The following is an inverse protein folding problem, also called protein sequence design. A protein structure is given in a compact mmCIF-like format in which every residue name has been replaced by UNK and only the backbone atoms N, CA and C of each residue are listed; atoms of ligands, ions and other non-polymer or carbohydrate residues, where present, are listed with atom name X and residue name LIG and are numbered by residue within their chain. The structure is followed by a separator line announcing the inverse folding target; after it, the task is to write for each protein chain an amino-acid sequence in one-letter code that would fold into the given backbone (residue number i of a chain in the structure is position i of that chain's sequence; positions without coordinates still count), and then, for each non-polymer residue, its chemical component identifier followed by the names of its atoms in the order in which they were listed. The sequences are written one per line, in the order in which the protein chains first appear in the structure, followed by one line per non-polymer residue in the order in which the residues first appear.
data_IF_534932852674
#
_entry.id   IF_534932852674
#
_cell.length_a   1.000
_cell.length_b   1.000
_cell.length_c   1.000
_cell.angle_alpha   90.00
_cell.angle_beta   90.00
_cell.angle_gamma   90.00
#
_symmetry.space_group_name_H-M   'P 1'
#
loop_
_entity.id
_entity.type
_entity.pdbx_description
1 polymer ?
#
# COMPACT_ATOMS: atom_id res chain seq x y z
N UNK A 1 9.55 -28.56 12.55
CA UNK A 1 8.59 -27.76 13.24
C UNK A 1 7.18 -27.92 13.40
N UNK A 2 6.36 -27.32 12.95
CA UNK A 2 4.86 -27.53 12.51
C UNK A 2 5.00 -29.42 12.64
N UNK A 3 4.90 -30.04 11.87
CA UNK A 3 5.15 -31.31 12.05
C UNK A 3 5.19 -32.22 13.29
N UNK A 4 6.38 -31.48 14.58
CA UNK A 4 6.65 -31.64 15.77
C UNK A 4 5.34 -31.02 16.81
N UNK A 5 4.50 -30.14 16.26
CA UNK A 5 3.52 -29.47 16.79
C UNK A 5 2.20 -30.43 16.67
N UNK A 6 1.93 -30.42 15.34
CA UNK A 6 0.54 -30.73 15.45
C UNK A 6 0.55 -32.11 13.91
N UNK A 7 -0.31 -32.80 13.72
CA UNK A 7 -0.69 -34.18 12.48
C UNK A 7 -0.56 -33.13 11.44
N UNK A 8 0.10 -33.01 10.36
CA UNK A 8 0.15 -32.80 9.39
C UNK A 8 -1.24 -33.58 7.77
N UNK A 9 -2.09 -34.21 8.43
CA UNK A 9 -2.89 -35.05 7.63
C UNK A 9 -4.32 -33.96 7.58
N UNK A 10 -4.51 -33.19 8.39
CA UNK A 10 -5.60 -32.56 8.71
C UNK A 10 -4.85 -30.89 7.78
N UNK A 11 -6.21 -30.41 7.40
CA UNK A 11 -5.86 -28.62 6.77
C UNK A 11 -5.61 -28.08 8.31
N UNK A 12 -5.16 -26.54 7.86
CA UNK A 12 -4.20 -26.41 6.60
C UNK A 12 -3.17 -27.21 6.39
N UNK A 13 -2.26 -28.36 6.78
CA UNK A 13 -1.60 -29.04 6.45
C UNK A 13 -0.02 -28.93 6.69
N UNK A 14 0.44 -28.20 6.01
CA UNK A 14 2.11 -27.78 6.73
C UNK A 14 1.98 -26.38 6.36
N UNK A 15 0.88 -25.94 6.13
CA UNK A 15 1.14 -24.39 6.53
C UNK A 15 0.61 -23.89 7.99
N UNK A 16 0.68 -22.52 8.30
CA UNK A 16 0.26 -22.33 9.66
C UNK A 16 -1.33 -22.42 10.13
N UNK A 17 -1.30 -22.12 11.18
CA UNK A 17 -2.39 -22.44 11.52
C UNK A 17 -3.15 -21.77 12.56
N UNK A 18 -2.20 -21.61 13.17
CA UNK A 18 -2.38 -21.02 15.18
C UNK A 18 -1.23 -19.68 15.28
N UNK A 19 -1.40 -18.60 16.10
CA UNK A 19 -0.62 -17.29 16.83
C UNK A 19 0.48 -18.21 16.88
N UNK A 20 0.78 -19.45 17.53
CA UNK A 20 2.05 -19.67 17.74
C UNK A 20 3.11 -20.18 16.78
N UNK A 21 2.00 -20.74 15.69
CA UNK A 21 3.04 -21.13 13.81
C UNK A 21 3.18 -19.59 13.42
N UNK A 22 2.15 -18.76 13.25
CA UNK A 22 2.69 -17.34 13.22
C UNK A 22 4.14 -16.85 13.85
N UNK A 23 3.94 -16.75 15.20
CA UNK A 23 5.00 -15.88 15.77
C UNK A 23 6.41 -16.51 15.79
N UNK A 24 6.37 -18.34 15.61
CA UNK A 24 7.83 -18.79 14.58
C UNK A 24 7.69 -17.87 13.55
N UNK A 25 6.92 -17.80 12.48
CA UNK A 25 7.38 -17.57 11.41
C UNK A 25 7.98 -16.13 11.13
N UNK A 26 7.80 -15.37 12.47
CA UNK A 26 8.09 -13.80 12.40
C UNK A 26 9.53 -14.31 13.11
N UNK A 27 9.47 -15.34 14.23
CA UNK A 27 11.23 -15.20 14.86
C UNK A 27 12.15 -15.74 13.67
N UNK A 28 11.53 -16.62 13.02
CA UNK A 28 12.50 -16.93 11.59
C UNK A 28 13.40 -15.89 10.53
N UNK A 29 12.03 -15.47 10.29
CA UNK A 29 12.12 -13.99 9.58
C UNK A 29 12.95 -13.07 10.02
N UNK A 30 12.46 -12.36 11.03
CA UNK A 30 13.15 -11.39 11.47
C UNK A 30 14.84 -11.72 12.57
N UNK A 31 15.10 -13.29 13.12
CA UNK A 31 16.25 -13.39 13.80
C UNK A 31 17.43 -13.56 12.81
N UNK A 32 17.15 -14.08 11.35
CA UNK A 32 17.66 -13.71 10.51
C UNK A 32 19.56 -12.66 10.71
N UNK A 33 20.24 -12.84 10.44
CA UNK A 33 21.43 -11.93 11.59
C UNK A 33 21.47 -10.49 10.08
N UNK A 34 21.43 -10.64 8.92
CA UNK A 34 21.41 -9.66 8.39
C UNK A 34 19.92 -8.64 8.31
N UNK A 35 18.74 -9.33 8.22
CA UNK A 35 17.14 -8.95 8.15
C UNK A 35 17.29 -8.02 10.13
N UNK A 36 17.77 -8.86 10.95
CA UNK A 36 17.66 -8.14 12.68
C UNK A 36 18.46 -6.71 12.19
N UNK A 37 19.81 -6.87 11.82
CA UNK A 37 20.59 -5.80 12.03
C UNK A 37 19.97 -4.73 10.97
N UNK A 38 19.25 -4.83 9.83
CA UNK A 38 18.72 -4.16 9.17
C UNK A 38 17.54 -2.94 9.73
N UNK A 39 16.98 -3.84 10.45
CA UNK A 39 15.79 -3.76 10.94
C UNK A 39 15.91 -2.87 12.64
N UNK A 40 16.92 -3.35 12.60
CA UNK A 40 17.46 -2.18 13.84
C UNK A 40 18.04 -1.00 13.72
N UNK A 41 18.38 -0.93 12.74
CA UNK A 41 19.03 0.50 11.90
C UNK A 41 18.07 1.31 11.08
N UNK A 42 17.32 0.58 10.74
CA UNK A 42 16.73 1.77 9.74
C UNK A 42 14.78 1.50 10.42
N UNK A 43 14.25 3.01 10.07
CA UNK A 43 13.31 3.20 10.77
C UNK A 43 12.18 2.11 9.96
N UNK A 44 11.48 1.66 9.51
CA UNK A 44 10.82 0.98 8.96
C UNK A 44 9.24 1.12 9.38
N UNK A 45 8.19 1.55 7.93
CA UNK A 45 7.21 1.85 8.12
C UNK A 45 6.52 0.39 6.66
N UNK A 46 5.69 -0.49 7.66
CA UNK A 46 5.38 -1.57 7.22
C UNK A 46 3.67 -1.41 6.79
N UNK A 47 3.21 -2.23 5.76
CA UNK A 47 2.21 -2.65 5.13
C UNK A 47 1.97 -4.14 5.34
N UNK A 48 1.05 -4.92 5.99
CA UNK A 48 0.49 -6.38 5.25
C UNK A 48 0.24 -6.63 4.01
N UNK A 49 0.31 -7.41 3.12
CA UNK A 49 -0.06 -8.46 2.01
C UNK A 49 -1.40 -9.43 2.64
N UNK A 50 -1.60 -10.18 1.34
CA UNK A 50 -2.39 -11.54 1.78
C UNK A 50 -1.13 -12.61 2.30
N UNK A 51 0.54 -12.68 2.01
CA UNK A 51 1.11 -13.64 2.34
C UNK A 51 1.50 -13.51 3.97
N UNK A 52 0.92 -12.40 4.15
CA UNK A 52 0.85 -12.38 6.01
C UNK A 52 -0.28 -13.17 6.76
N UNK A 53 -1.29 -13.37 6.13
CA UNK A 53 -2.52 -14.68 6.46
C UNK A 53 -2.30 -15.76 5.62
N UNK A 54 -2.70 -15.24 4.43
CA UNK A 54 -2.22 -16.66 3.40
C UNK A 54 -2.62 -16.02 1.65
N UNK A 55 -1.78 -16.71 1.19
CA UNK A 55 -2.04 -16.55 -0.43
C UNK A 55 -3.59 -16.35 -0.93
N UNK A 56 -3.48 -15.40 -2.04
CA UNK A 56 -5.00 -14.95 -2.01
C UNK A 56 -5.80 -14.59 -0.95
N UNK A 57 -5.81 -13.83 0.27
CA UNK A 57 -6.62 -13.57 1.03
C UNK A 57 -7.33 -12.19 0.84
N UNK A 58 -8.45 -12.52 0.51
CA UNK A 58 -9.47 -11.88 0.33
C UNK A 58 -9.71 -11.61 -1.10
N UNK A 59 -9.11 -12.07 -1.66
CA UNK A 59 -9.34 -11.89 -3.74
C UNK A 59 -10.34 -11.84 -3.68
N UNK A 60 -11.85 -12.32 -3.52
CA UNK A 60 -13.26 -12.64 -3.67
C UNK A 60 -13.95 -12.89 -2.66
N UNK A 61 -15.41 -12.66 -2.98
CA UNK A 61 -16.32 -13.44 -1.75
C UNK A 61 -16.76 -14.67 -2.17
N UNK A 62 -15.74 -15.59 -2.83
CA UNK A 62 -16.68 -17.18 -3.13
C UNK A 62 -15.41 -17.45 -2.85
N UNK A 63 -14.32 -16.66 -2.99
CA UNK A 63 -13.18 -17.46 -2.21
C UNK A 63 -12.91 -17.79 -0.65
N UNK A 64 -13.49 -16.61 -0.07
CA UNK A 64 -14.21 -15.94 1.77
C UNK A 64 -15.27 -17.01 1.61
N UNK A 65 -16.37 -16.88 1.25
CA UNK A 65 -17.33 -18.09 1.41
C UNK A 65 -16.85 -19.71 1.62
N UNK A 66 -15.93 -20.28 0.52
CA UNK A 66 -15.28 -21.64 0.80
C UNK A 66 -14.23 -21.56 1.74
N UNK A 67 -13.35 -20.25 2.19
CA UNK A 67 -12.28 -20.30 3.32
C UNK A 67 -13.52 -20.31 4.67
N UNK A 68 -14.79 -19.55 4.72
CA UNK A 68 -15.49 -19.78 5.94
C UNK A 68 -15.94 -21.31 6.08
N UNK A 69 -16.10 -21.78 4.98
CA UNK A 69 -17.01 -23.11 5.02
C UNK A 69 -15.77 -23.93 5.63
N UNK A 70 -14.51 -23.50 5.96
CA UNK A 70 -13.23 -24.85 6.57
C UNK A 70 -13.48 -24.86 8.10
N UNK A 71 -13.46 -25.56 8.96
CA UNK A 71 -13.23 -25.35 10.58
C UNK A 71 -11.84 -24.83 11.15
N UNK A 72 -10.85 -24.79 10.22
CA UNK A 72 -9.74 -23.94 10.70
C UNK A 72 -9.35 -22.16 10.53
N UNK A 73 -10.40 -21.81 8.86
CA UNK A 73 -9.68 -20.68 9.09
C UNK A 73 -10.53 -19.71 10.15
N UNK A 74 -11.03 -19.69 10.75
CA UNK A 74 -10.82 -18.80 11.64
C UNK A 74 -10.02 -18.30 12.72
N UNK A 75 -9.52 -19.48 13.19
CA UNK A 75 -8.57 -19.62 13.72
C UNK A 75 -7.21 -18.84 13.45
N UNK A 76 -7.02 -19.27 12.15
CA UNK A 76 -5.67 -19.06 11.36
C UNK A 76 -5.91 -17.52 11.09
N UNK A 77 -7.27 -16.53 10.85
CA UNK A 77 -7.24 -15.53 10.45
C UNK A 77 -7.23 -14.48 11.84
N UNK A 78 -7.97 -15.20 12.58
CA UNK A 78 -7.46 -14.22 14.14
C UNK A 78 -6.07 -14.34 14.10
N UNK A 79 -5.05 -15.25 14.15
CA UNK A 79 -4.25 -15.37 14.74
C UNK A 79 -2.80 -14.77 13.51
N UNK A 80 -3.30 -14.33 12.16
CA UNK A 80 -2.84 -13.63 11.23
C UNK A 80 -3.06 -12.35 11.99
N UNK A 81 -3.94 -11.71 11.88
CA UNK A 81 -4.29 -10.45 12.46
C UNK A 81 -3.66 -9.98 14.05
N UNK A 82 -3.58 -10.86 14.63
CA UNK A 82 -3.18 -10.89 15.85
C UNK A 82 -1.17 -10.49 16.05
N UNK A 83 -1.05 -11.53 15.61
CA UNK A 83 0.66 -11.78 15.13
C UNK A 83 0.37 -10.22 14.13
N UNK A 84 0.32 -10.05 13.29
CA UNK A 84 0.75 -8.24 12.44
C UNK A 84 0.79 -7.40 13.13
N UNK A 85 -0.37 -7.35 14.29
CA UNK A 85 -0.28 -6.12 15.09
C UNK A 85 0.34 -6.18 15.99
N UNK A 86 1.03 -6.99 16.69
CA UNK A 86 2.07 -7.28 17.80
C UNK A 86 3.47 -6.89 17.05
N UNK A 87 3.96 -7.51 15.71
CA UNK A 87 4.89 -7.47 15.11
C UNK A 87 4.91 -6.29 14.02
N UNK A 88 4.29 -5.90 13.23
CA UNK A 88 4.34 -4.94 12.38
C UNK A 88 3.40 -3.38 12.70
N UNK A 89 2.33 -3.97 13.13
CA UNK A 89 1.10 -2.71 13.44
C UNK A 89 1.93 -1.58 14.36
N UNK A 90 2.48 -2.44 15.38
CA UNK A 90 2.49 -1.42 17.00
C UNK A 90 3.72 -0.49 16.64
N UNK A 91 4.70 -0.54 15.65
CA UNK A 91 5.55 -0.12 15.07
C UNK A 91 5.20 1.25 14.11
N UNK A 92 4.21 1.00 13.13
CA UNK A 92 3.46 1.17 12.56
C UNK A 92 2.72 3.07 13.35
N UNK A 93 2.45 2.89 14.48
CA UNK A 93 1.77 4.02 15.50
C UNK A 93 3.09 5.18 15.96
N UNK A 94 2.60 6.08 15.77
CA UNK A 94 3.71 7.06 16.36
C UNK A 94 3.28 6.98 18.26
N UNK A 95 4.30 8.07 18.87
CA UNK A 95 4.04 7.91 20.61
C UNK A 95 2.36 8.57 20.51
N UNK A 96 2.05 9.64 20.16
CA UNK A 96 1.04 9.79 20.70
C UNK A 96 -0.14 8.76 20.42
N UNK A 97 -0.29 8.57 18.92
CA UNK A 97 -1.47 7.30 18.35
C UNK A 97 -1.03 6.30 19.49
N UNK A 98 -0.24 5.66 19.60
CA UNK A 98 0.08 4.31 20.61
C UNK A 98 -0.56 4.83 22.01
N UNK A 99 -0.37 6.03 22.89
CA UNK A 99 -0.88 6.94 23.81
C UNK A 99 -2.50 7.00 23.88
N UNK A 100 -2.98 6.85 22.41
CA UNK A 100 -4.00 7.10 22.15
C UNK A 100 -5.17 5.65 21.99
N UNK A 101 -4.44 4.99 21.64
CA UNK A 101 -4.84 3.40 21.57
C UNK A 101 -5.61 2.63 22.33
N UNK A 102 -6.40 2.42 22.26
CA UNK A 102 -7.38 1.58 23.63
C UNK A 102 -7.13 -0.17 23.44
N UNK A 103 -6.99 -0.43 22.63
CA UNK A 103 -5.63 -1.52 22.64
C UNK A 103 -4.71 -2.02 22.67
N UNK A 104 -4.33 -1.48 22.25
CA UNK A 104 -2.47 -0.80 23.12
C UNK A 104 -2.91 -1.04 24.64
N UNK A 105 -3.52 0.30 25.29
CA UNK A 105 -3.59 0.03 26.71
C UNK A 105 -3.95 -1.10 27.17
N UNK A 106 -5.30 -1.46 26.95
CA UNK A 106 -5.86 -2.73 27.31
C UNK A 106 -4.88 -3.77 27.58
N UNK A 107 -3.89 -4.06 26.65
CA UNK A 107 -2.88 -5.17 26.44
C UNK A 107 -1.70 -4.67 27.44
N UNK A 108 -1.35 -3.57 27.37
CA UNK A 108 0.00 -3.25 28.41
C UNK A 108 -1.38 -3.01 30.02
N UNK A 109 -1.60 -3.24 30.52
CA UNK A 109 -2.87 -3.33 31.42
C UNK A 109 -2.72 -4.84 32.13
N UNK A 110 -2.28 -5.56 31.33
CA UNK A 110 -2.37 -6.91 31.82
C UNK A 110 -0.93 -8.01 31.34
N UNK A 111 -0.72 -8.91 32.17
CA UNK A 111 0.67 -9.70 31.65
C UNK A 111 0.08 -10.46 30.75
N UNK A 112 -0.74 -10.55 30.37
CA UNK A 112 -1.75 -11.40 28.81
C UNK A 112 -2.36 -10.62 28.48
N UNK A 113 -2.04 -10.22 27.22
CA UNK A 113 -3.33 -9.60 26.23
C UNK A 113 -3.80 -10.51 25.05
N UNK A 114 -3.64 -11.57 25.57
CA UNK A 114 -4.26 -12.90 24.23
C UNK A 114 -5.88 -12.24 23.72
N UNK A 115 -6.52 -12.24 25.05
CA UNK A 115 -7.67 -12.44 24.95
C UNK A 115 -8.11 -10.70 24.14
N UNK A 116 -7.80 -9.85 24.61
CA UNK A 116 -7.80 -8.49 24.40
C UNK A 116 -7.52 -8.05 22.82
N UNK A 117 -6.47 -8.95 22.22
CA UNK A 117 -5.92 -9.16 21.13
C UNK A 117 -6.93 -9.68 20.29
N UNK A 118 -7.46 -10.97 20.43
CA UNK A 118 -8.65 -12.23 19.51
C UNK A 118 -9.37 -11.37 19.71
N UNK A 119 -10.11 -10.72 20.58
CA UNK A 119 -11.39 -10.17 20.50
C UNK A 119 -11.38 -9.13 19.47
N UNK A 120 -10.27 -8.11 19.22
CA UNK A 120 -9.70 -6.82 18.43
C UNK A 120 -9.71 -7.80 16.80
N UNK A 121 -9.30 -8.78 16.77
CA UNK A 121 -9.23 -9.59 15.36
C UNK A 121 -10.81 -10.03 15.15
N UNK A 122 -10.95 -10.51 16.03
CA UNK A 122 -12.20 -11.04 15.63
C UNK A 122 -13.68 -9.81 15.40
N UNK A 123 -13.30 -8.54 16.17
CA UNK A 123 -14.11 -7.41 15.43
C UNK A 123 -13.60 -7.00 13.91
N UNK A 124 -12.28 -6.76 13.90
CA UNK A 124 -11.79 -6.99 12.38
C UNK A 124 -12.50 -7.51 11.05
N UNK A 125 -12.34 -8.86 11.30
CA UNK A 125 -13.11 -10.21 10.59
C UNK A 125 -14.45 -10.06 10.17
N UNK A 126 -15.20 -9.40 11.43
CA UNK A 126 -16.46 -9.25 11.59
C UNK A 126 -16.68 -7.98 10.89
N UNK A 127 -16.47 -7.12 11.02
CA UNK A 127 -16.58 -5.42 10.65
C UNK A 127 -15.31 -5.14 10.54
N UNK A 128 -14.88 -5.48 9.12
CA UNK A 128 -14.10 -4.79 8.73
C UNK A 128 -13.64 -3.28 9.12
N UNK A 129 -14.75 -2.35 8.79
CA UNK A 129 -14.96 -0.90 9.00
C UNK A 129 -14.36 -0.60 10.65
N UNK A 130 -14.49 -1.43 11.60
CA UNK A 130 -14.42 -1.25 12.76
C UNK A 130 -13.30 -1.08 13.08
N UNK A 131 -12.00 -0.97 12.44
CA UNK A 131 -10.70 -0.91 12.78
C UNK A 131 -9.83 -0.47 11.07
N UNK A 132 -8.75 0.13 11.50
CA UNK A 132 -7.97 1.21 9.94
C UNK A 132 -6.91 0.53 10.66
N UNK A 133 -6.07 -0.13 9.40
CA UNK A 133 -4.70 -0.88 9.32
C UNK A 133 -4.12 0.58 8.58
N UNK A 134 -4.68 1.25 7.41
CA UNK A 134 -3.51 2.35 7.41
C UNK A 134 -3.15 3.76 8.38
N UNK A 135 -2.17 4.24 7.60
CA UNK A 135 -2.19 5.10 8.97
C UNK A 135 -0.79 6.40 7.72
N UNK A 136 -0.86 7.65 8.13
CA UNK A 136 -0.22 8.63 8.12
C UNK A 136 1.24 8.94 8.74
N UNK A 137 1.77 9.04 8.19
CA UNK A 137 3.46 9.88 8.29
C UNK A 137 3.66 11.52 7.85
N UNK A 138 4.13 12.05 8.27
CA UNK A 138 4.82 13.56 7.88
C UNK A 138 6.13 13.32 8.32
N UNK A 139 7.07 13.28 7.17
CA UNK A 139 8.28 13.69 7.58
C UNK A 139 9.12 15.39 7.13
N UNK A 140 8.61 16.09 8.19
CA UNK A 140 9.01 17.00 7.57
C UNK A 140 7.70 17.73 6.61
N UNK A 141 8.55 18.11 5.32
CA UNK A 141 7.47 18.16 4.12
C UNK A 141 7.33 16.94 3.38
N UNK A 142 7.40 15.95 3.89
CA UNK A 142 7.14 14.77 3.30
C UNK A 142 5.97 14.07 3.47
N UNK A 143 4.86 13.93 3.19
CA UNK A 143 4.13 13.34 3.58
C UNK A 143 3.64 11.57 3.17
N UNK A 144 3.43 10.54 3.76
CA UNK A 144 3.28 9.28 3.77
C UNK A 144 2.32 8.65 4.09
N UNK A 145 1.01 8.34 3.15
CA UNK A 145 0.33 7.34 3.48
C UNK A 145 0.07 6.12 2.72
N UNK A 146 0.03 5.17 3.52
CA UNK A 146 -0.04 3.67 3.62
C UNK A 146 -1.53 3.59 3.85
N UNK A 147 -1.76 2.39 2.71
CA UNK A 147 -3.38 2.20 2.76
C UNK A 147 -3.22 0.35 2.70
N UNK A 148 -4.31 0.55 3.52
CA UNK A 148 -4.34 -0.93 3.48
C UNK A 148 -5.44 -2.01 2.32
N UNK A 149 -5.20 -2.37 1.26
CA UNK A 149 -5.45 -2.75 0.10
C UNK A 149 -6.02 -4.76 -0.07
N UNK A 150 -6.00 -4.66 1.65
CA UNK A 150 -6.61 -6.15 1.70
C UNK A 150 -7.75 -6.40 2.76
N UNK A 151 -7.61 -5.71 3.69
CA UNK A 151 -8.52 -6.22 4.94
C UNK A 151 -9.48 -4.87 4.51
N UNK A 152 -9.38 -3.36 3.94
CA UNK A 152 -10.35 -2.34 3.56
C UNK A 152 -10.78 -3.04 2.02
N UNK A 153 -10.68 -4.01 1.53
CA UNK A 153 -11.65 -4.66 0.47
C UNK A 153 -13.34 -4.46 0.49
N UNK A 154 -14.06 -3.99 -0.46
CA UNK A 154 -14.93 -4.55 -0.34
C UNK A 154 -15.45 -6.16 -1.33
N UNK A 155 -15.94 -6.57 -1.04
CA UNK A 155 -15.67 -8.40 -1.79
C UNK A 155 -17.10 -8.66 -2.62
N UNK A 156 -18.53 -7.67 -2.08
CA UNK A 156 -19.30 -8.07 -2.99
C UNK A 156 -19.42 -7.66 -4.46
N UNK A 157 -19.48 -8.59 -5.16
CA UNK A 157 -19.75 -8.62 -6.38
C UNK A 157 -20.20 -7.02 -7.31
N UNK A 158 -21.27 -6.89 -6.80
CA UNK A 158 -22.15 -5.40 -6.89
C UNK A 158 -21.57 -4.37 -7.11
N UNK A 159 -20.66 -4.58 -6.02
CA UNK A 159 -20.13 -2.79 -5.30
C UNK A 159 -18.57 -3.63 -4.61
N UNK A 160 -17.81 -4.29 -5.31
CA UNK A 160 -16.70 -4.20 -5.56
C UNK A 160 -15.69 -3.37 -5.27
N UNK A 161 -14.61 -2.74 -3.81
CA UNK A 161 -13.78 -1.89 -4.01
C UNK A 161 -12.79 -2.40 -3.28
N UNK A 162 -11.49 -1.66 -3.67
CA UNK A 162 -10.52 -1.92 -3.29
C UNK A 162 -10.05 -1.57 -2.12
N UNK A 163 -11.08 -0.46 -1.64
CA UNK A 163 -11.09 0.89 -0.18
C UNK A 163 -12.72 0.69 -0.09
N UNK A 164 -13.44 0.11 0.93
CA UNK A 164 -14.25 0.44 1.32
C UNK A 164 -14.97 2.08 1.55
N UNK A 165 -15.65 2.10 1.49
CA UNK A 165 -16.16 4.18 1.48
C UNK A 165 -15.69 4.90 2.58
N UNK A 166 -15.49 4.11 3.94
CA UNK A 166 -14.52 5.47 4.96
C UNK A 166 -13.50 4.87 5.00
N UNK A 167 -12.27 4.12 4.71
CA UNK A 167 -11.52 3.89 4.11
C UNK A 167 -10.99 4.95 3.12
N UNK A 168 -11.45 5.10 1.71
CA UNK A 168 -11.31 5.96 0.71
C UNK A 168 -11.37 7.59 0.85
N UNK A 169 -12.86 7.75 1.83
CA UNK A 169 -13.04 9.00 2.86
C UNK A 169 -11.98 9.62 3.58
N UNK A 170 -11.47 8.21 3.95
CA UNK A 170 -10.29 8.91 4.92
C UNK A 170 -9.00 9.14 4.02
N UNK A 171 -8.58 8.43 2.87
CA UNK A 171 -7.69 8.72 2.52
C UNK A 171 -8.00 10.05 1.50
N UNK A 172 -8.57 10.50 1.20
CA UNK A 172 -8.97 11.84 0.48
C UNK A 172 -8.71 12.58 1.68
N UNK A 173 -8.99 12.87 3.36
CA UNK A 173 -8.96 13.69 4.05
C UNK A 173 -7.19 13.95 3.97
N UNK A 174 -6.91 12.80 4.06
CA UNK A 174 -5.25 12.98 4.47
C UNK A 174 -4.75 13.26 2.92
N UNK A 175 -5.09 12.82 1.90
CA UNK A 175 -4.21 13.99 0.70
C UNK A 175 -4.58 15.26 0.84
N UNK A 176 -5.73 15.46 0.98
CA UNK A 176 -6.58 17.12 0.90
C UNK A 176 -6.36 18.07 2.62
N UNK A 177 -5.71 17.04 3.72
CA UNK A 177 -5.43 18.24 4.77
C UNK A 177 -4.57 18.91 4.45
N UNK A 178 -3.89 20.14 5.14
CA UNK A 178 -2.63 21.02 5.07
C UNK A 178 -2.84 21.74 3.64
N UNK A 179 -3.57 21.19 2.48
CA UNK A 179 -3.69 22.01 1.23
C UNK A 179 -4.45 23.39 1.22
N UNK A 180 -3.73 24.36 1.74
CA UNK A 180 -4.58 25.66 1.64
C UNK A 180 -5.56 26.33 0.51
N UNK A 181 -6.82 25.80 0.58
CA UNK A 181 -7.82 26.40 0.11
C UNK A 181 -7.28 27.62 -0.64
N UNK A 182 -7.66 27.95 -1.98
CA UNK A 182 -7.30 29.06 -2.62
C UNK A 182 -8.29 30.32 -2.07
N UNK A 183 -8.44 31.14 -1.67
CA UNK A 183 -8.79 32.04 -1.42
C UNK A 183 -10.46 32.23 -1.73
N UNK A 184 -11.07 31.82 -0.39
CA UNK A 184 -12.59 32.20 -0.67
C UNK A 184 -12.59 33.95 -0.72
N UNK A 185 -13.29 34.55 -1.07
CA UNK A 185 -13.48 35.93 -1.29
C UNK A 185 -13.52 36.61 0.25
N UNK A 186 -12.47 37.32 0.37
CA UNK A 186 -12.34 38.21 1.48
C UNK A 186 -13.01 38.93 1.52
N UNK A 187 -14.17 39.00 2.38
CA UNK A 187 -15.36 39.77 2.09
C UNK A 187 -14.76 40.99 3.56
N UNK A 188 -14.59 42.02 3.35
CA UNK A 188 -14.82 43.62 3.95
C UNK A 188 -13.20 43.52 4.88
N UNK A 189 -13.13 44.90 4.20
CA UNK A 189 -12.33 46.08 5.08
C UNK A 189 -13.07 45.88 6.45
N UNK A 190 -12.42 46.57 7.63
CA UNK A 190 -12.95 46.55 8.52
C UNK A 190 -11.62 47.83 9.09
N UNK A 191 -11.20 48.59 9.51
CA UNK A 191 -10.22 49.26 10.66
C UNK A 191 -10.31 49.43 11.78
N UNK A 192 -9.51 49.01 12.70
CA UNK A 192 -10.09 48.76 14.39
C UNK A 192 -8.67 49.00 14.81
N UNK A 193 -8.30 50.51 15.20
CA UNK A 193 -6.98 50.91 16.01
C UNK A 193 -7.14 50.38 17.51
N UNK A 194 -6.19 50.09 18.07
CA UNK A 194 -5.66 49.91 19.44
C UNK A 194 -4.43 49.69 20.01
N UNK A 195 -4.05 50.94 19.89
CA UNK A 195 -2.28 51.19 21.14
C UNK A 195 -2.72 50.57 22.48
N UNK A 196 -1.30 50.08 22.99
CA UNK A 196 -1.31 49.97 24.59
C UNK A 196 -0.13 49.09 24.77
N UNK A 197 0.50 49.93 25.44
CA UNK A 197 2.41 49.92 25.81
C UNK A 197 2.99 49.01 26.77
N UNK A 198 4.23 48.12 26.55
CA UNK A 198 5.35 47.59 26.77
C UNK A 198 5.50 46.99 28.74
N UNK A 199 6.21 46.01 28.77
CA UNK A 199 7.40 45.90 29.81
C UNK A 199 7.97 44.77 29.53
N UNK A 200 9.36 45.05 29.75
CA UNK A 200 10.15 43.84 29.57
C UNK A 200 10.99 43.35 30.67
N UNK A 201 12.34 42.47 30.30
CA UNK A 201 13.21 41.78 31.34
C UNK A 201 12.71 40.35 31.70
N UNK A 202 14.30 39.44 31.36
CA UNK A 202 14.53 38.18 32.00
C UNK A 202 15.30 37.13 31.19
N UNK A 203 16.64 37.12 31.73
CA UNK A 203 17.45 36.38 30.96
C UNK A 203 17.05 34.72 31.24
N UNK A 204 18.33 34.55 29.98
CA UNK A 204 18.49 32.71 30.03
C UNK A 204 19.72 32.39 30.96
N UNK A 205 20.17 31.10 30.70
CA UNK A 205 19.93 29.86 29.84
C UNK A 205 20.22 28.21 29.87
N UNK A 206 19.85 27.87 29.22
CA UNK A 206 20.08 26.31 29.42
C UNK A 206 19.75 25.95 28.11
N UNK A 207 20.99 25.66 27.21
CA UNK A 207 21.17 24.66 25.92
C UNK A 207 20.40 23.62 26.23
N UNK A 208 19.76 22.55 26.05
CA UNK A 208 19.60 21.16 25.45
C UNK A 208 18.80 20.70 24.35
N UNK A 209 19.23 19.92 22.82
CA UNK A 209 18.60 19.77 22.02
C UNK A 209 17.18 19.34 22.38
N UNK A 210 16.49 20.11 22.60
CA UNK A 210 14.65 19.50 22.74
C UNK A 210 14.31 19.23 21.20
N UNK A 211 14.48 18.24 20.69
CA UNK A 211 13.25 18.13 19.34
C UNK A 211 12.06 17.54 20.15
N UNK A 212 11.53 18.75 20.15
CA UNK A 212 9.93 19.26 20.41
C UNK A 212 8.91 18.85 19.38
N UNK A 213 8.63 17.89 19.20
CA UNK A 213 7.66 17.50 18.42
C UNK A 213 6.06 17.93 19.29
N UNK A 214 5.95 19.67 18.66
CA UNK A 214 5.24 20.06 19.52
C UNK A 214 4.07 20.65 18.63
N UNK A 215 3.00 19.95 17.84
CA UNK A 215 2.33 20.50 16.87
C UNK A 215 2.71 21.08 15.79
N UNK A 216 3.51 21.01 14.95
CA UNK A 216 3.59 21.09 13.88
C UNK A 216 2.57 21.08 13.10
N UNK A 217 2.36 22.30 12.45
CA UNK A 217 1.15 23.01 11.95
C UNK A 217 0.83 21.66 10.88
N UNK A 218 -0.75 21.65 10.51
CA UNK A 218 -1.25 20.72 9.38
C UNK A 218 -0.70 21.41 8.11
N UNK A 219 1.04 21.26 7.52
CA UNK A 219 0.75 22.51 6.50
C UNK A 219 0.94 21.68 5.33
N UNK A 220 1.14 22.50 3.59
CA UNK A 220 1.26 22.23 2.97
C UNK A 220 2.31 21.21 2.80
N UNK A 221 2.87 19.94 2.08
CA UNK A 221 3.79 19.03 1.97
C UNK A 221 4.50 18.94 0.48
N UNK A 222 5.57 19.36 0.35
CA UNK A 222 6.47 18.94 -0.82
C UNK A 222 6.58 18.16 -1.70
N UNK A 223 6.40 16.81 -1.51
CA UNK A 223 5.87 15.23 -1.64
C UNK A 223 4.57 14.87 -0.90
N UNK A 224 3.78 13.91 -1.64
CA UNK A 224 3.14 12.75 -1.21
C UNK A 224 3.48 11.36 -2.03
N UNK A 225 3.55 10.38 -0.52
CA UNK A 225 3.58 9.18 -0.73
C UNK A 225 2.74 8.21 -0.48
N UNK A 226 2.06 7.34 -1.90
CA UNK A 226 1.01 6.61 -1.34
C UNK A 226 1.33 5.07 -1.77
N UNK A 227 1.78 4.40 -0.28
CA UNK A 227 1.78 3.44 -0.48
C UNK A 227 0.60 2.31 -0.02
N UNK A 228 0.88 1.50 -1.15
CA UNK A 228 -0.11 0.01 -1.39
C UNK A 228 0.41 -1.35 -1.16
N UNK A 229 -0.39 -2.32 -0.68
CA UNK A 229 0.79 -3.53 -1.52
C UNK A 229 0.73 -3.77 -2.93
N UNK A 230 -0.32 -3.44 -3.16
CA UNK A 230 -0.88 -3.47 -5.18
C UNK A 230 -0.39 -2.31 -5.86
N UNK A 231 0.86 -2.75 -6.91
CA UNK A 231 0.62 -1.95 -7.93
C UNK A 231 -1.14 -1.58 -8.60
N UNK A 232 -1.10 -0.07 -8.39
CA UNK A 232 -2.02 0.66 -8.92
C UNK A 232 -2.20 1.06 -10.81
N UNK A 233 -0.61 0.78 -11.28
CA UNK A 233 -0.66 0.47 -12.88
C UNK A 233 0.49 -0.28 -13.08
N UNK A 234 -0.30 -1.48 -14.03
CA UNK A 234 0.18 -2.52 -14.38
C UNK A 234 0.62 -2.64 -15.44
N UNK A 235 1.26 -3.72 -16.32
CA UNK A 235 1.54 -3.97 -17.48
C UNK A 235 0.10 -4.26 -18.39
N UNK A 236 0.04 -3.14 -19.38
CA UNK A 236 -1.14 -3.11 -20.33
C UNK A 236 -2.32 -4.16 -20.40
N UNK A 237 -1.76 -5.17 -20.73
CA UNK A 237 -2.35 -6.83 -20.46
C UNK A 237 -3.13 -7.51 -19.60
N UNK A 238 -2.02 -7.00 -18.62
CA UNK A 238 -2.62 -7.46 -16.92
C UNK A 238 -3.91 -6.57 -16.95
N UNK A 239 -3.71 -5.15 -16.96
CA UNK A 239 -4.55 -4.41 -16.48
C UNK A 239 -6.71 -4.39 -17.38
N UNK A 240 -5.99 -5.15 -18.67
CA UNK A 240 -7.31 -5.59 -19.08
C UNK A 240 -7.92 -6.26 -19.23
N UNK A 241 -6.92 -7.29 -18.91
CA UNK A 241 -7.09 -8.46 -18.72
C UNK A 241 -8.45 -8.85 -17.34
N UNK A 242 -7.50 -7.75 -16.17
CA UNK A 242 -8.61 -7.55 -14.58
C UNK A 242 -9.69 -6.70 -14.70
N UNK A 243 -9.91 -5.78 -15.73
CA UNK A 243 -10.69 -5.20 -15.75
C UNK A 243 -11.67 -6.03 -16.67
N UNK A 244 -11.63 -6.82 -17.35
CA UNK A 244 -12.43 -8.01 -18.32
C UNK A 244 -12.84 -8.79 -17.33
N UNK A 245 -12.06 -8.90 -16.31
CA UNK A 245 -12.48 -10.51 -15.08
C UNK A 245 -13.18 -9.67 -14.36
N UNK A 246 -12.95 -8.78 -13.89
CA UNK A 246 -14.28 -8.04 -13.42
C UNK A 246 -15.45 -7.55 -13.71
N UNK A 247 -15.32 -7.23 -15.29
CA UNK A 247 -16.90 -7.11 -15.92
C UNK A 247 -17.68 -9.01 -16.13
N UNK A 248 -16.58 -9.51 -16.71
CA UNK A 248 -17.11 -11.08 -17.02
C UNK A 248 -18.16 -11.42 -15.95
N UNK A 249 -17.37 -11.46 -14.02
CA UNK A 249 -18.00 -11.90 -12.69
C UNK A 249 -19.21 -10.58 -12.38
N UNK A 250 -19.26 -9.98 -12.99
CA UNK A 250 -20.29 -8.71 -12.35
C UNK A 250 -21.72 -9.15 -13.28
N UNK A 251 -21.03 -10.06 -14.27
CA UNK A 251 -22.82 -10.64 -15.08
C UNK A 251 -22.69 -9.83 -16.27
N UNK A 252 -21.78 -8.86 -16.81
CA UNK A 252 -21.87 -7.90 -18.25
C UNK A 252 -22.15 -8.94 -19.54
N UNK A 253 -21.85 -10.26 -19.28
CA UNK A 253 -22.55 -11.16 -20.44
C UNK A 253 -23.16 -12.13 -19.75
N UNK A 254 -23.47 -12.38 -18.63
CA UNK A 254 -24.66 -13.25 -17.88
C UNK A 254 -23.89 -14.26 -17.68
N UNK A 255 -24.29 -15.24 -16.87
CA UNK A 255 -24.03 -16.35 -15.51
C UNK A 255 -23.57 -17.07 -16.03
N UNK A 256 -23.14 -17.44 -17.17
CA UNK A 256 -21.64 -18.47 -17.89
C UNK A 256 -20.34 -18.12 -17.81
N UNK A 257 -20.42 -16.89 -18.27
CA UNK A 257 -19.44 -15.93 -18.15
C UNK A 257 -19.27 -15.71 -16.45
N UNK A 258 -19.58 -15.17 -15.91
CA UNK A 258 -19.50 -14.83 -14.73
C UNK A 258 -18.93 -16.01 -13.50
N UNK A 259 -19.26 -17.55 -13.95
CA UNK A 259 -18.39 -18.36 -13.42
C UNK A 259 -17.62 -18.72 -14.16
N UNK A 260 -17.43 -18.49 -15.64
CA UNK A 260 -15.95 -18.16 -16.14
C UNK A 260 -14.94 -17.55 -15.24
N UNK A 261 -15.46 -16.38 -15.35
CA UNK A 261 -14.44 -15.05 -14.64
C UNK A 261 -14.08 -15.44 -13.42
N UNK A 262 -15.13 -15.70 -12.95
CA UNK A 262 -14.66 -16.05 -11.34
C UNK A 262 -14.05 -17.25 -11.18
N UNK A 263 -13.20 -18.31 -12.00
CA UNK A 263 -12.74 -19.76 -12.29
C UNK A 263 -11.42 -18.73 -12.37
N UNK A 264 -11.32 -17.89 -13.51
CA UNK A 264 -10.29 -17.13 -14.07
C UNK A 264 -9.29 -16.40 -12.67
N UNK A 265 -10.25 -15.51 -12.16
CA UNK A 265 -9.82 -14.49 -10.96
C UNK A 265 -8.95 -15.39 -9.57
N UNK A 266 -9.79 -16.71 -9.32
CA UNK A 266 -8.86 -17.52 -8.22
C UNK A 266 -7.69 -18.35 -8.77
N UNK A 267 -7.34 -18.64 -10.26
CA UNK A 267 -6.39 -19.73 -10.58
C UNK A 267 -5.39 -18.18 -11.27
N UNK A 268 -5.62 -17.13 -11.84
CA UNK A 268 -4.69 -16.31 -12.06
C UNK A 268 -3.97 -15.28 -11.11
N UNK A 269 -4.81 -14.86 -10.11
CA UNK A 269 -4.55 -13.82 -8.99
C UNK A 269 -4.77 -12.39 -9.63
N UNK A 270 -6.08 -12.26 -10.27
CA UNK A 270 -6.19 -11.00 -10.62
C UNK A 270 -7.39 -10.34 -9.49
N UNK A 271 -6.30 -9.31 -9.21
CA UNK A 271 -6.42 -8.57 -7.36
C UNK A 271 -5.86 -7.21 -7.21
N UNK A 272 -5.62 -6.95 -8.29
CA UNK A 272 -4.84 -5.68 -8.01
C UNK A 272 -5.79 -4.68 -8.80
N UNK A 273 -5.08 -3.23 -8.31
CA UNK A 273 -6.14 -2.05 -8.46
C UNK A 273 -7.17 -2.08 -9.51
N UNK A 274 -6.77 -3.02 -10.92
CA UNK A 274 -7.54 -3.17 -12.18
C UNK A 274 -8.46 -4.06 -12.18
N UNK A 275 -8.30 -5.21 -10.87
CA UNK A 275 -9.23 -5.79 -11.21
C UNK A 275 -10.76 -4.85 -10.09
N UNK A 276 -10.50 -3.78 -10.03
CA UNK A 276 -11.80 -2.65 -8.60
C UNK A 276 -11.63 -1.45 -9.53
N UNK A 277 -12.08 -1.65 -10.70
CA UNK A 277 -11.83 -0.91 -11.99
C UNK A 277 -12.45 1.02 -11.64
N UNK A 278 -13.74 1.07 -10.65
CA UNK A 278 -14.41 2.12 -9.65
C UNK A 278 -12.79 2.49 -8.64
N UNK A 279 -12.19 1.94 -8.05
CA UNK A 279 -11.67 2.18 -7.02
C UNK A 279 -10.33 2.50 -7.89
N UNK A 280 -9.73 1.87 -8.80
CA UNK A 280 -9.04 2.67 -9.53
C UNK A 280 -8.70 3.49 -10.22
N UNK A 281 -10.05 4.05 -10.78
CA UNK A 281 -10.50 5.47 -11.45
C UNK A 281 -10.37 6.53 -10.19
N UNK A 282 -11.52 6.09 -9.17
CA UNK A 282 -11.52 7.17 -7.51
C UNK A 282 -9.95 7.16 -7.26
N UNK A 283 -9.04 6.57 -7.23
CA UNK A 283 -7.44 6.99 -6.30
C UNK A 283 -6.36 8.14 -7.96
N UNK A 284 -7.12 7.53 -9.14
CA UNK A 284 -6.70 8.02 -9.97
C UNK A 284 -7.06 9.55 -10.56
N UNK A 285 -8.71 9.95 -10.21
CA UNK A 285 -8.97 11.44 -9.89
C UNK A 285 -8.52 12.05 -8.56
N UNK A 286 -8.79 10.89 -7.64
CA UNK A 286 -8.09 12.03 -6.10
C UNK A 286 -6.46 12.28 -6.61
N UNK A 287 -5.86 11.62 -7.62
CA UNK A 287 -3.84 12.40 -7.29
C UNK A 287 -4.13 12.83 -8.32
N UNK A 288 -4.79 13.58 -9.08
CA UNK A 288 -5.13 14.18 -10.17
C UNK A 288 -5.46 15.64 -9.61
N UNK A 289 -6.75 15.74 -8.90
CA UNK A 289 -7.44 16.75 -7.66
C UNK A 289 -5.69 17.44 -6.91
N UNK A 290 -5.25 15.99 -5.69
CA UNK A 290 -3.97 16.64 -5.06
C UNK A 290 -2.95 17.27 -6.29
N UNK A 291 -2.59 16.78 -7.27
CA UNK A 291 -1.40 16.98 -7.90
C UNK A 291 -1.34 18.67 -8.69
N UNK A 292 -2.91 18.78 -8.62
CA UNK A 292 -2.88 20.13 -9.61
C UNK A 292 -3.27 21.24 -8.58
N UNK A 293 -2.80 22.78 -9.20
CA UNK A 293 -3.44 23.52 -8.17
C UNK A 293 -2.23 24.73 -7.83
N UNK A 294 -2.59 26.03 -7.31
CA UNK A 294 -0.65 26.26 -7.08
C UNK A 294 -0.30 25.81 -5.50
N UNK A 295 -1.04 25.03 -5.15
CA UNK A 295 -0.42 24.03 -3.59
C UNK A 295 0.09 23.17 -3.59
N UNK A 296 -0.18 22.37 -5.45
CA UNK A 296 0.51 21.33 -5.95
C UNK A 296 2.11 21.01 -5.39
N UNK A 297 2.37 19.53 -4.70
CA UNK A 297 3.10 18.74 -4.29
C UNK A 297 4.43 19.17 -5.41
N UNK A 298 5.41 18.85 -5.37
CA UNK A 298 6.30 18.69 -6.70
C UNK A 298 6.39 17.52 -6.93
N UNK A 299 5.78 16.27 -6.02
CA UNK A 299 5.77 15.18 -6.33
C UNK A 299 4.37 13.95 -6.01
N UNK A 300 3.90 13.56 -6.53
CA UNK A 300 2.98 12.34 -6.17
C UNK A 300 3.33 10.86 -6.19
N UNK A 301 4.12 10.32 -5.57
CA UNK A 301 4.58 8.78 -5.79
C UNK A 301 3.69 7.80 -5.30
N UNK A 302 3.13 6.98 -6.03
CA UNK A 302 2.99 5.46 -5.44
C UNK A 302 3.09 4.48 -5.46
N UNK A 303 3.66 4.28 -4.24
CA UNK A 303 5.04 2.83 -4.06
C UNK A 303 4.21 1.49 -3.68
N UNK A 304 4.54 0.12 -4.45
CA UNK A 304 3.48 -0.73 -4.46
C UNK A 304 4.69 -1.63 -4.66
N UNK A 305 4.30 -2.88 -4.54
CA UNK A 305 4.80 -4.21 -4.36
C UNK A 305 4.10 -5.59 -5.20
N UNK A 306 4.42 -6.71 -4.38
CA UNK A 306 3.77 -7.83 -4.88
C UNK A 306 4.01 -8.55 -6.15
N UNK A 307 4.82 -7.73 -7.30
CA UNK A 307 4.68 -8.39 -8.53
C UNK A 307 5.75 -9.10 -8.91
N UNK A 308 6.39 -9.13 -8.17
CA UNK A 308 7.89 -9.77 -8.05
C UNK A 308 9.05 -9.51 -9.06
N UNK A 309 8.79 -7.90 -9.60
CA UNK A 309 9.72 -7.16 -10.40
C UNK A 309 9.54 -5.65 -9.96
N UNK A 310 10.95 -4.68 -10.36
CA UNK A 310 10.60 -3.60 -9.93
C UNK A 310 10.47 -2.75 -11.66
N UNK A 311 9.12 -1.37 -11.42
CA UNK A 311 9.20 -1.07 -12.74
C UNK A 311 8.92 0.37 -12.07
N UNK A 312 9.39 2.00 -13.56
CA UNK A 312 8.68 2.50 -12.87
C UNK A 312 7.50 3.16 -14.09
N UNK A 313 6.62 3.50 -13.44
CA UNK A 313 5.30 3.96 -14.72
C UNK A 313 4.87 5.74 -14.24
N UNK A 314 4.51 5.94 -15.35
CA UNK A 314 4.02 7.29 -15.38
C UNK A 314 2.29 7.80 -16.00
N UNK A 315 1.86 8.43 -14.68
CA UNK A 315 -0.14 8.35 -15.55
C UNK A 315 -0.03 9.51 -16.28
N UNK A 316 -0.58 9.72 -17.19
CA UNK A 316 -1.24 11.02 -18.10
C UNK A 316 -2.72 10.73 -17.96
N UNK A 317 -3.09 12.16 -17.77
CA UNK A 317 -4.94 12.25 -17.84
C UNK A 317 -4.96 13.00 -19.15
N UNK A 318 -6.36 12.13 -19.50
CA UNK A 318 -6.76 13.36 -20.61
C UNK A 318 -7.05 14.23 -20.26
N UNK A 319 -6.99 15.46 -21.59
CA UNK A 319 -6.94 17.00 -21.08
C UNK A 319 -5.83 18.01 -20.71
N UNK A 320 -6.13 17.63 -19.85
CA UNK A 320 -4.69 19.06 -18.72
C UNK A 320 -4.05 17.65 -17.59
N UNK A 321 -2.66 17.89 -17.89
CA UNK A 321 -1.46 17.21 -17.05
C UNK A 321 -1.82 18.13 -15.67
N UNK A 322 -1.35 17.11 -14.31
CA UNK A 322 -1.34 17.39 -13.37
C UNK A 322 0.14 18.64 -13.46
N UNK A 323 -0.11 19.62 -12.43
CA UNK A 323 1.19 20.23 -12.23
C UNK A 323 2.20 19.59 -11.59
N UNK A 324 1.99 18.53 -10.59
CA UNK A 324 3.19 17.72 -9.81
C UNK A 324 3.39 17.00 -10.67
N UNK A 325 4.79 16.26 -10.50
CA UNK A 325 5.17 15.03 -10.71
C UNK A 325 4.78 13.75 -10.30
N UNK A 326 3.83 13.06 -11.52
CA UNK A 326 2.86 11.76 -10.97
C UNK A 326 4.20 10.72 -10.89
N UNK A 327 4.43 9.45 -10.62
CA UNK A 327 4.78 7.90 -10.72
C UNK A 327 4.32 7.24 -9.76
N UNK A 328 4.25 5.70 -10.43
CA UNK A 328 3.93 4.49 -9.86
C UNK A 328 5.85 4.14 -9.86
N UNK A 329 6.33 3.91 -8.54
CA UNK A 329 7.40 3.74 -8.29
C UNK A 329 6.72 1.89 -7.63
N UNK A 330 7.28 0.55 -8.46
CA UNK A 330 6.96 -0.44 -7.59
C UNK A 330 8.40 -1.24 -7.49
N UNK A 331 8.71 -1.63 -6.57
CA UNK A 331 9.80 -2.80 -6.21
C UNK A 331 9.56 -3.80 -5.45
N UNK A 332 9.22 -4.96 -5.90
CA UNK A 332 8.49 -6.12 -5.29
C UNK A 332 9.38 -7.37 -4.09
N UNK A 333 10.43 -7.87 -4.48
CA UNK A 333 11.24 -8.39 -2.97
C UNK A 333 12.83 -8.41 -3.47
N UNK A 334 13.16 -8.38 -2.33
CA UNK A 334 15.03 -8.89 -1.67
C UNK A 334 14.57 -10.47 -1.65
N UNK A 335 15.12 -11.13 -2.35
CA UNK A 335 15.28 -12.87 -1.79
C UNK A 335 14.54 -13.51 -3.21
N UNK A 336 14.18 -12.85 -4.49
CA UNK A 336 13.40 -13.11 -5.73
C UNK A 336 14.23 -13.75 -6.51
N UNK A 337 14.00 -15.01 -7.29
CA UNK A 337 13.85 -15.67 -8.84
C UNK A 337 12.97 -15.64 -9.18
N UNK A 338 13.03 -14.72 -10.28
CA UNK A 338 11.78 -15.20 -11.70
C UNK A 338 12.28 -16.27 -12.58
N UNK A 339 11.65 -16.89 -13.21
CA UNK A 339 11.96 -17.99 -14.00
C UNK A 339 11.54 -17.25 -15.73
N UNK A 340 12.58 -17.66 -16.35
CA UNK A 340 12.66 -17.14 -17.79
C UNK A 340 10.99 -16.82 -18.34
N UNK A 341 10.73 -17.61 -18.27
CA UNK A 341 9.45 -17.42 -18.95
C UNK A 341 8.44 -16.53 -18.66
N UNK A 342 8.66 -16.50 -17.24
CA UNK A 342 7.89 -15.12 -16.25
C UNK A 342 8.24 -13.80 -16.52
N UNK A 343 9.77 -13.56 -16.80
CA UNK A 343 10.46 -12.80 -17.26
C UNK A 343 10.11 -12.33 -18.86
N UNK A 344 9.70 -13.14 -19.61
CA UNK A 344 9.17 -12.93 -21.00
C UNK A 344 7.59 -12.31 -21.14
N UNK A 345 7.19 -12.86 -20.33
CA UNK A 345 6.15 -12.91 -20.29
C UNK A 345 5.59 -11.41 -19.87
N UNK A 346 5.99 -10.84 -18.65
CA UNK A 346 6.18 -9.29 -17.73
C UNK A 346 6.50 -8.11 -18.54
N UNK A 347 7.96 -8.93 -19.97
CA UNK A 347 8.21 -7.39 -20.30
C UNK A 347 7.66 -7.82 -22.05
N UNK A 348 6.63 -8.97 -22.28
CA UNK A 348 5.47 -8.82 -23.33
C UNK A 348 4.37 -8.00 -22.97
N UNK A 349 3.97 -8.22 -21.77
CA UNK A 349 2.85 -7.67 -20.74
C UNK A 349 2.91 -5.96 -21.12
N UNK A 350 3.87 -5.12 -20.99
CA UNK A 350 4.47 -3.99 -21.47
C UNK A 350 4.20 -3.72 -23.25
N UNK A 351 4.65 -4.88 -23.97
CA UNK A 351 4.74 -4.18 -25.56
C UNK A 351 3.13 -3.67 -26.20
N UNK A 352 3.42 -2.65 -27.31
CA UNK A 352 2.54 -2.45 -27.99
C UNK A 352 1.42 -3.69 -28.60
N UNK A 353 1.87 -4.55 -29.22
CA UNK A 353 1.16 -5.60 -28.98
C UNK A 353 0.22 -6.28 -28.47
N UNK A 354 0.80 -6.39 -27.34
CA UNK A 354 0.03 -6.98 -25.70
C UNK A 354 -0.99 -5.79 -25.45
N UNK A 355 -0.77 -4.50 -25.51
CA UNK A 355 -1.70 -3.59 -25.28
C UNK A 355 -2.72 -3.60 -26.23
N UNK A 356 -2.04 -3.85 -27.44
CA UNK A 356 -3.61 -3.99 -28.75
C UNK A 356 -4.23 -5.41 -28.33
N UNK A 357 -3.70 -6.04 -27.79
CA UNK A 357 -4.89 -7.49 -27.82
C UNK A 357 -5.31 -7.38 -26.30
N UNK A 358 -4.80 -6.73 -25.37
CA UNK A 358 -5.50 -6.15 -23.86
C UNK A 358 -6.95 -5.37 -24.72
N UNK A 359 -6.98 -4.68 -25.01
CA UNK A 359 -7.82 -3.60 -25.88
C UNK A 359 -8.92 -4.11 -26.61
N UNK A 360 -8.74 -5.34 -27.17
CA UNK A 360 -9.24 -6.34 -27.77
C UNK A 360 -10.39 -6.76 -26.61
N UNK A 361 -9.64 -7.15 -25.78
CA UNK A 361 -10.12 -8.38 -24.24
C UNK A 361 -11.03 -6.92 -23.56
N UNK A 362 -10.77 -5.88 -23.06
CA UNK A 362 -10.93 -4.62 -22.39
C UNK A 362 -12.41 -4.60 -23.41
N UNK A 363 -12.39 -4.30 -24.72
CA UNK A 363 -13.69 -4.19 -25.90
C UNK A 363 -14.47 -5.59 -25.72
N UNK A 364 -14.31 -6.97 -25.52
CA UNK A 364 -15.09 -7.72 -25.26
C UNK A 364 -16.06 -7.77 -24.09
N UNK A 365 -14.98 -7.31 -22.69
CA UNK A 365 -15.49 -7.25 -21.66
C UNK A 365 -16.84 -5.92 -21.56
N UNK A 366 -17.14 -5.46 -22.66
CA UNK A 366 -17.71 -3.89 -22.21
C UNK A 366 -16.93 -2.93 -21.32
N UNK A 367 -16.08 -3.03 -20.81
CA UNK A 367 -15.46 -2.47 -20.06
C UNK A 367 -15.25 -1.14 -20.52
N UNK A 368 -14.94 0.01 -19.52
CA UNK A 368 -15.01 1.75 -19.61
C UNK A 368 -13.54 1.67 -20.09
N UNK A 369 -13.07 2.53 -20.92
CA UNK A 369 -11.80 3.13 -20.55
C UNK A 369 -11.48 3.83 -18.93
N UNK A 370 -9.92 2.96 -19.01
CA UNK A 370 -9.74 3.50 -17.52
C UNK A 370 -8.93 5.46 -17.79
N UNK A 371 -9.80 5.85 -16.22
CA UNK A 371 -9.80 7.44 -16.08
C UNK A 371 -8.32 7.89 -16.34
N UNK A 372 -7.03 7.26 -16.34
CA UNK A 372 -5.66 7.43 -17.06
C UNK A 372 -5.13 6.36 -17.89
N UNK A 373 -4.25 7.09 -18.70
CA UNK A 373 -3.66 5.64 -19.61
C UNK A 373 -2.01 6.09 -18.74
N UNK A 374 -0.69 5.20 -19.20
CA UNK A 374 0.87 5.33 -18.76
C UNK A 374 1.08 4.78 -19.59
N UNK A 375 2.30 5.18 -19.33
CA UNK A 375 3.60 4.12 -19.66
C UNK A 375 4.67 4.27 -19.04
N UNK A 376 5.22 2.84 -19.40
CA UNK A 376 6.58 2.43 -18.52
C UNK A 376 7.60 3.13 -18.88
N UNK A 377 8.24 3.80 -17.97
CA UNK A 377 9.58 4.74 -18.39
C UNK A 377 10.85 4.24 -17.60
N UNK A 378 10.78 2.71 -17.04
CA UNK A 378 11.95 2.17 -16.44
C UNK A 378 11.49 0.65 -16.00
N UNK A 379 12.40 -0.16 -16.19
CA UNK A 379 11.86 -1.28 -16.40
C UNK A 379 11.58 -2.42 -17.11
N UNK A 380 11.58 -3.51 -17.49
CA UNK A 380 10.88 -4.11 -15.83
C UNK A 380 12.73 -4.70 -15.65
N UNK A 381 12.55 -4.98 -14.10
CA UNK A 381 13.44 -4.95 -13.37
C UNK A 381 13.62 -6.14 -12.78
N UNK A 382 14.61 -7.55 -12.60
CA UNK A 382 14.29 -8.41 -12.03
C UNK A 382 15.51 -8.92 -11.19
N UNK A 383 15.37 -9.59 -10.14
CA UNK A 383 16.19 -10.21 -9.11
C UNK A 383 15.68 -8.74 -7.88
N UNK A 384 17.06 -9.54 -7.04
CA UNK A 384 17.07 -8.35 -5.66
C UNK A 384 17.27 -7.37 -6.20
N UNK A 385 16.56 -6.48 -5.70
CA UNK A 385 16.73 -4.81 -5.93
C UNK A 385 16.27 -3.97 -4.49
N UNK A 386 16.92 -2.80 -4.36
CA UNK A 386 16.42 -1.98 -3.40
C UNK A 386 16.31 -0.34 -4.06
N UNK A 387 15.18 0.08 -4.47
CA UNK A 387 14.68 1.33 -4.57
C UNK A 387 14.84 2.35 -3.49
N UNK A 388 15.36 3.67 -3.58
CA UNK A 388 15.85 4.66 -2.80
C UNK A 388 15.50 6.00 -3.49
N UNK A 389 14.31 6.38 -2.90
CA UNK A 389 13.85 7.89 -3.11
C UNK A 389 14.15 8.57 -1.94
N UNK A 390 15.03 9.65 -2.70
CA UNK A 390 15.90 10.68 -1.85
C UNK A 390 14.66 11.87 -2.26
N UNK A 391 14.46 12.52 -1.14
CA UNK A 391 14.02 13.88 -0.88
C UNK A 391 14.31 14.99 -0.38
N UNK A 392 14.54 15.81 -1.27
CA UNK A 392 15.19 17.42 -0.64
C UNK A 392 14.11 18.59 -0.65
N UNK A 393 13.60 19.48 -0.04
CA UNK A 393 12.92 20.46 -0.28
C UNK A 393 11.59 20.30 -1.64
N UNK A 394 11.67 20.51 -2.55
CA UNK A 394 10.82 20.21 -3.69
C UNK A 394 11.29 19.34 -4.92
N UNK A 395 12.99 18.80 -4.44
CA UNK A 395 13.35 17.72 -5.62
C UNK A 395 13.31 16.40 -5.62
N UNK A 396 13.29 15.57 -6.28
CA UNK A 396 13.00 14.29 -6.24
C UNK A 396 13.86 13.78 -6.76
N UNK A 397 14.80 12.19 -6.14
CA UNK A 397 15.86 11.63 -6.91
C UNK A 397 15.42 10.26 -6.95
N UNK A 398 15.30 9.22 -7.85
CA UNK A 398 15.42 8.02 -7.70
C UNK A 398 16.51 7.15 -7.91
N UNK A 399 16.78 6.34 -6.99
CA UNK A 399 18.01 5.39 -7.53
C UNK A 399 17.35 4.04 -7.13
N UNK A 400 17.77 2.96 -8.32
CA UNK A 400 17.64 1.56 -8.21
C UNK A 400 19.07 1.06 -8.58
N UNK A 401 18.67 -0.01 -7.45
CA UNK A 401 20.09 -0.76 -7.04
C UNK A 401 19.88 -1.99 -7.40
N UNK A 402 20.89 -3.21 -7.85
CA UNK A 402 20.62 -4.67 -7.26
C UNK A 402 21.58 -5.57 -7.38
N UNK A 403 21.28 -6.31 -5.76
CA UNK A 403 22.36 -7.14 -6.12
C UNK A 403 22.56 -7.86 -6.73
N UNK A 404 24.08 -8.28 -7.04
CA UNK A 404 24.77 -8.99 -7.71
C UNK A 404 26.07 -10.01 -7.47
N UNK A 405 26.32 -11.31 -7.37
CA UNK A 405 27.42 -11.90 -7.42
C UNK A 405 28.41 -11.20 -8.50
N UNK A 406 29.51 -11.19 -8.14
CA UNK A 406 30.82 -10.73 -8.78
C UNK A 406 31.24 -12.50 -8.90
N UNK A 407 32.59 -12.53 -9.91
CA UNK A 407 32.87 -13.30 -9.88
C UNK A 407 33.70 -14.89 -8.77
N UNK A 408 34.04 -13.76 -7.99
CA UNK A 408 34.90 -14.18 -6.75
C UNK A 408 33.80 -14.40 -6.01
N UNK A 409 32.50 -14.52 -5.92
CA UNK A 409 31.30 -14.79 -4.72
C UNK A 409 31.40 -13.86 -3.77
N UNK A 410 31.70 -12.46 -4.00
CA UNK A 410 31.31 -11.13 -3.11
C UNK A 410 29.83 -10.63 -3.76
N UNK A 411 29.19 -10.09 -3.08
CA UNK A 411 27.81 -9.55 -3.39
C UNK A 411 27.90 -7.96 -3.47
N UNK A 412 28.04 -7.48 -4.71
CA UNK A 412 27.62 -5.58 -4.97
C UNK A 412 26.44 -5.15 -5.36
N UNK A 413 25.87 -4.18 -4.60
CA UNK A 413 24.73 -3.46 -5.23
C UNK A 413 25.20 -2.12 -6.40
N UNK A 414 25.09 -3.35 -7.54
CA UNK A 414 25.20 -2.49 -9.14
C UNK A 414 23.94 -1.19 -9.16
N UNK A 415 24.33 -0.39 -9.76
CA UNK A 415 23.67 0.77 -9.75
C UNK A 415 22.86 0.37 -11.28
N UNK A 416 21.50 0.49 -11.47
CA UNK A 416 20.55 0.13 -12.97
C UNK A 416 20.21 1.09 -13.27
N UNK A 417 19.46 2.31 -12.32
CA UNK A 417 19.03 3.64 -12.72
C UNK A 417 19.42 4.70 -11.39
N UNK A 418 19.62 6.01 -12.40
CA UNK A 418 19.49 6.83 -11.19
C UNK A 418 18.88 7.84 -12.16
N UNK A 419 17.81 8.52 -11.13
CA UNK A 419 17.03 9.21 -12.12
C UNK A 419 16.20 10.79 -11.57
N UNK A 420 16.79 12.09 -11.57
CA UNK A 420 15.56 13.13 -11.19
C UNK A 420 14.36 13.15 -11.36
N UNK A 421 13.14 13.29 -10.66
CA UNK A 421 11.71 12.78 -10.62
C UNK A 421 10.75 14.47 -11.03
N UNK A 422 11.40 15.47 -10.30
CA UNK A 422 10.70 17.27 -9.81
C UNK A 422 12.68 17.59 -9.72
#
# INVERSE_FOLDING_TARGET
WIADRRGLDRPPGDQVADYEEYTRLYDESWLDPEVRWLLSTVPSCMIFDDHDVVDDWNTSAAWLADMRATDWWQERLLSGLMSYWVYQQLGNLSPDELAADPLYAAVRETPDGTAALRAFAARADADPASVRWSYRRDFGRTRVLMVDSRAARVLEEDRRAMLDPDEAAWLREQIMDGRGDGEGPRTGDGPGNGDGPGNGNGDSPGDGPADGDTGAGRGAYDHLLIGTSLPWLLPHLVHDVEAWNSAMCGGERGARWARLGERIRRGADLEHWSAFPSSFDALGDLIAEAATGPGAPATVSVLSGDVHHAYVAEPSWPGRAPDARVAQLTCSPVHNSVPLSIRLGFRFGWSAPARALGRRIARHGRCAPPAVSWRRTGGPWFGNQIMTLTLRGRSARLRLEQARANRDGTNVLRMITDRELA
#
